data_IF_733739546218
#
_entry.id   IF_733739546218
#
_cell.length_a   1.000
_cell.length_b   1.000
_cell.length_c   1.000
_cell.angle_alpha   90.00
_cell.angle_beta   90.00
_cell.angle_gamma   90.00
#
_symmetry.space_group_name_H-M   'P 1'
#
loop_
_entity.id
_entity.type
_entity.pdbx_description
1 polymer ?
#
# COMPACT_ATOMS: atom_id res chain seq x y z
N UNK A 1 18.86 -12.39 4.11
CA UNK A 1 18.08 -13.59 3.52
C UNK A 1 16.37 -12.74 4.54
N UNK A 2 15.14 -13.01 3.58
CA UNK A 2 14.04 -12.26 4.27
C UNK A 2 13.08 -13.70 4.88
N UNK A 3 12.32 -13.28 5.74
CA UNK A 3 12.25 -14.11 6.83
C UNK A 3 10.78 -14.93 6.13
N UNK A 4 10.02 -13.92 5.70
CA UNK A 4 9.06 -14.45 4.56
C UNK A 4 9.50 -14.81 3.83
N UNK A 5 10.60 -15.01 2.70
CA UNK A 5 10.65 -15.37 0.98
C UNK A 5 10.25 -16.38 0.58
N UNK A 6 9.74 -17.50 1.60
CA UNK A 6 9.38 -18.81 0.88
C UNK A 6 7.85 -19.30 1.05
N UNK A 7 7.30 -17.82 1.48
CA UNK A 7 5.73 -18.04 1.67
C UNK A 7 4.98 -17.80 0.79
N UNK A 8 3.95 -18.62 -0.03
CA UNK A 8 3.42 -18.12 -0.79
C UNK A 8 1.61 -17.36 -0.32
N UNK A 9 1.10 -16.24 -1.20
CA UNK A 9 1.58 -15.55 -2.57
C UNK A 9 3.21 -14.71 -2.50
N UNK A 10 4.75 -15.08 -2.64
CA UNK A 10 5.48 -14.28 -3.20
C UNK A 10 5.22 -12.79 -2.46
N UNK A 11 4.80 -11.82 -3.23
CA UNK A 11 4.43 -10.78 -3.64
C UNK A 11 3.87 -9.92 -2.29
N UNK A 12 2.64 -11.10 -1.52
CA UNK A 12 2.14 -10.14 -0.32
C UNK A 12 2.82 -10.39 1.33
N UNK A 13 4.20 -11.41 1.10
CA UNK A 13 4.99 -11.84 2.19
C UNK A 13 5.78 -10.46 2.06
N UNK A 14 6.41 -10.28 0.83
CA UNK A 14 7.29 -9.35 0.49
C UNK A 14 7.08 -7.98 0.78
N UNK A 15 5.39 -7.48 0.83
CA UNK A 15 5.45 -5.84 1.12
C UNK A 15 4.70 -6.23 2.46
N UNK A 16 4.46 -7.42 2.71
CA UNK A 16 4.05 -7.42 5.03
C UNK A 16 5.67 -6.96 5.13
N UNK A 17 6.31 -7.86 5.11
CA UNK A 17 7.90 -7.77 5.50
C UNK A 17 8.50 -6.55 5.61
N UNK A 18 8.03 -5.61 4.28
CA UNK A 18 8.78 -4.26 4.16
C UNK A 18 7.69 -3.57 5.63
N UNK A 19 6.27 -3.67 5.15
CA UNK A 19 5.43 -2.55 6.16
C UNK A 19 5.91 -3.24 7.77
N UNK A 20 6.48 -4.40 8.09
CA UNK A 20 6.56 -4.40 9.46
C UNK A 20 7.79 -3.66 9.87
N UNK A 21 8.81 -3.62 8.86
CA UNK A 21 10.39 -2.87 9.26
C UNK A 21 9.56 -1.24 9.44
N UNK A 22 8.52 -0.69 9.39
CA UNK A 22 8.05 0.81 9.61
C UNK A 22 7.48 0.15 11.14
N UNK A 23 7.75 1.43 12.03
CA UNK A 23 7.08 1.46 12.99
C UNK A 23 5.63 1.91 12.52
N UNK A 24 4.71 1.84 12.84
CA UNK A 24 3.02 2.57 12.71
C UNK A 24 2.09 1.93 13.22
N UNK A 25 2.41 1.77 14.79
CA UNK A 25 1.43 2.29 15.95
C UNK A 25 0.21 3.21 15.71
N UNK A 26 -0.90 2.95 16.24
CA UNK A 26 -2.18 4.13 16.28
C UNK A 26 -1.28 5.22 16.79
N UNK A 27 -1.95 6.45 15.98
CA UNK A 27 -1.09 7.78 15.99
C UNK A 27 0.02 7.95 15.83
N UNK A 28 0.72 6.91 14.79
CA UNK A 28 2.41 7.12 14.41
C UNK A 28 2.08 6.36 12.84
N UNK A 29 1.25 7.37 12.01
CA UNK A 29 1.34 7.04 10.90
C UNK A 29 2.21 7.43 9.82
N UNK A 30 2.76 8.53 10.06
CA UNK A 30 3.33 9.47 9.19
C UNK A 30 4.64 8.63 8.62
N UNK A 31 5.37 7.45 8.80
CA UNK A 31 6.58 6.86 8.12
C UNK A 31 5.75 5.94 7.23
N UNK A 32 4.66 4.90 7.93
CA UNK A 32 3.29 4.04 6.84
C UNK A 32 3.17 4.80 5.45
N UNK A 33 2.58 5.91 5.42
CA UNK A 33 2.45 6.84 4.93
C UNK A 33 2.56 7.51 3.57
N UNK A 34 3.92 7.74 4.36
CA UNK A 34 5.18 8.06 3.51
C UNK A 34 5.73 6.78 2.49
N UNK A 35 5.61 5.88 2.95
CA UNK A 35 6.06 4.62 2.13
C UNK A 35 5.36 3.95 1.50
N UNK A 36 4.05 4.14 1.43
CA UNK A 36 2.91 4.15 0.14
C UNK A 36 2.61 4.97 -0.42
N UNK A 37 2.54 6.24 -0.09
CA UNK A 37 3.11 6.99 -1.48
C UNK A 37 4.12 7.20 -2.41
N UNK A 38 5.74 6.70 -1.71
CA UNK A 38 6.31 6.48 -2.63
C UNK A 38 6.37 5.25 -3.36
N UNK A 39 5.57 4.05 -2.62
CA UNK A 39 5.41 3.09 -3.62
C UNK A 39 4.34 3.10 -4.84
N UNK A 40 3.69 4.33 -4.20
CA UNK A 40 2.80 5.00 -5.30
C UNK A 40 3.79 5.60 -6.60
N UNK A 41 4.12 6.44 -6.43
CA UNK A 41 5.05 7.44 -7.06
C UNK A 41 6.29 6.75 -7.98
N UNK A 42 6.51 6.03 -7.04
CA UNK A 42 7.71 5.04 -8.18
C UNK A 42 7.17 4.20 -9.15
N UNK A 43 5.81 3.71 -8.97
CA UNK A 43 5.23 3.16 -10.22
C UNK A 43 3.80 4.15 -11.12
N UNK A 44 4.30 5.34 -10.70
CA UNK A 44 3.46 6.42 -11.56
C UNK A 44 2.26 6.12 -11.56
N UNK A 45 1.01 6.01 -10.05
CA UNK A 45 -0.20 5.47 -9.86
C UNK A 45 -0.53 6.91 -9.40
N UNK A 46 -1.46 7.23 -9.65
CA UNK A 46 -2.12 8.71 -8.81
C UNK A 46 -2.46 8.39 -7.39
N UNK A 47 -1.92 9.49 -6.46
CA UNK A 47 -1.69 9.30 -5.23
C UNK A 47 -2.10 10.09 -4.67
N UNK A 48 -2.79 10.59 -3.40
CA UNK A 48 -2.96 11.75 -2.68
C UNK A 48 -3.07 11.28 -1.30
N UNK A 49 -2.51 12.28 -0.56
CA UNK A 49 -2.14 11.97 0.97
C UNK A 49 -3.31 12.93 1.48
N UNK A 50 -4.60 12.56 2.32
CA UNK A 50 -5.15 13.41 3.17
C UNK A 50 -4.72 14.08 4.59
N UNK A 51 -5.62 14.88 5.54
CA UNK A 51 -4.75 15.36 6.29
C UNK A 51 -4.53 14.90 7.60
N UNK A 52 -5.42 13.08 7.13
CA UNK A 52 -5.38 12.74 8.79
C UNK A 52 -4.51 11.10 8.17
N UNK A 53 -3.97 11.31 7.06
CA UNK A 53 -2.37 10.69 6.50
C UNK A 53 -3.03 9.50 5.82
N UNK A 54 -4.39 9.29 5.22
CA UNK A 54 -4.98 8.49 4.36
C UNK A 54 -4.43 8.19 3.16
N UNK A 55 -3.66 7.19 2.66
CA UNK A 55 -3.56 7.01 1.26
C UNK A 55 -4.49 6.76 0.43
N UNK A 56 -4.69 6.86 -0.33
CA UNK A 56 -5.84 7.13 -2.00
C UNK A 56 -4.45 6.69 -3.01
N UNK A 57 -5.01 5.77 -3.46
CA UNK A 57 -4.09 5.12 -4.61
C UNK A 57 -5.21 4.81 -5.98
N UNK A 58 -4.29 5.31 -7.47
CA UNK A 58 -5.61 5.00 -8.24
C UNK A 58 -4.50 4.55 -9.46
N UNK A 59 -5.06 3.17 -9.65
CA UNK A 59 -4.56 2.50 -10.55
C UNK A 59 -5.59 1.80 -11.62
N UNK A 60 -5.40 2.64 -13.08
CA UNK A 60 -6.58 2.71 -13.97
C UNK A 60 -6.53 0.79 -14.83
N UNK A 61 -7.47 0.30 -14.89
CA UNK A 61 -7.77 -0.83 -15.74
C UNK A 61 -6.87 -1.08 -16.15
N UNK A 62 -6.92 -3.01 -16.46
CA UNK A 62 -6.19 -3.21 -17.20
C UNK A 62 -7.01 -3.36 -18.79
N UNK A 63 -5.95 -3.76 -19.75
CA UNK A 63 -6.58 -3.69 -21.16
C UNK A 63 -7.50 -4.26 -21.04
N UNK A 64 -9.24 -4.09 -21.38
CA UNK A 64 -10.49 -4.90 -21.94
C UNK A 64 -11.10 -4.89 -20.31
N UNK A 65 -10.52 -3.81 -19.89
CA UNK A 65 -11.57 -3.45 -18.09
C UNK A 65 -12.48 -1.98 -18.30
N UNK A 66 -12.13 -1.32 -19.35
CA UNK A 66 -12.10 -0.01 -19.09
C UNK A 66 -13.60 0.57 -18.72
N UNK A 67 -14.53 -0.06 -19.02
CA UNK A 67 -15.57 -0.39 -18.57
C UNK A 67 -16.42 -0.67 -17.58
N UNK A 68 -15.47 -1.40 -17.14
CA UNK A 68 -16.02 -1.92 -15.52
C UNK A 68 -16.01 -1.26 -14.69
N UNK A 69 -16.92 -1.07 -13.59
CA UNK A 69 -17.07 -0.09 -12.37
C UNK A 69 -15.46 -0.24 -12.11
N UNK A 70 -15.35 0.88 -11.43
CA UNK A 70 -14.04 1.21 -10.42
C UNK A 70 -13.93 0.51 -8.82
N UNK A 71 -13.46 -0.83 -8.58
CA UNK A 71 -13.32 -1.41 -7.33
C UNK A 71 -11.96 -0.77 -6.53
N UNK A 72 -12.70 -0.53 -4.83
CA UNK A 72 -12.18 0.15 -4.01
C UNK A 72 -11.57 -1.24 -3.07
N UNK A 73 -10.70 -0.99 -3.03
CA UNK A 73 -9.52 -2.37 -1.52
C UNK A 73 -8.96 -1.17 -0.58
N UNK A 74 -9.52 -1.61 0.44
CA UNK A 74 -9.58 -0.91 1.26
C UNK A 74 -8.72 -1.84 2.75
N UNK A 75 -7.59 -1.19 3.54
CA UNK A 75 -7.16 -1.76 4.32
C UNK A 75 -6.86 -0.33 5.86
N UNK A 76 -6.56 -0.85 6.75
CA UNK A 76 -6.48 0.62 7.92
C UNK A 76 -4.60 0.42 7.91
N UNK A 77 -3.99 1.13 8.06
CA UNK A 77 -2.35 1.13 8.35
C UNK A 77 -1.98 1.30 9.60
N UNK A 78 -2.45 1.32 10.37
CA UNK A 78 -2.15 1.27 11.70
C UNK A 78 -2.07 0.22 12.24
N UNK A 79 -1.44 -0.14 13.25
CA UNK A 79 -1.93 -1.36 14.33
C UNK A 79 -1.81 -1.13 15.64
N UNK A 80 -2.21 -2.00 16.95
CA UNK A 80 -2.21 -1.92 18.14
C UNK A 80 -0.51 -1.94 18.69
#
# INVERSE_FOLDING_TARGET
MRVLENLQPYKVFYYFEEICNIPHGSKNLDGISSYLEKFARDRGLFCIRDTSNNIIMVKEATPGYEKEEAIMLQGHMDMV
#
